data_IF_603198785569
#
_entry.id   IF_603198785569
#
_cell.length_a   1.000
_cell.length_b   1.000
_cell.length_c   1.000
_cell.angle_alpha   90.00
_cell.angle_beta   90.00
_cell.angle_gamma   90.00
#
_symmetry.space_group_name_H-M   'P 1'
#
loop_
_entity.id
_entity.type
_entity.pdbx_description
1 polymer ?
#
# COMPACT_ATOMS: atom_id res chain seq x y z
N UNK A 1 39.16 -22.33 -15.89
CA UNK A 1 38.01 -22.16 -15.06
C UNK A 1 37.89 -20.35 -15.79
N UNK A 2 36.99 -20.64 -16.68
CA UNK A 2 37.12 -19.13 -17.26
C UNK A 2 35.60 -18.23 -16.53
N UNK A 3 36.30 -17.13 -15.54
CA UNK A 3 35.32 -16.28 -15.46
C UNK A 3 34.13 -15.67 -15.46
N UNK A 4 33.21 -15.68 -15.33
CA UNK A 4 32.18 -14.85 -15.79
C UNK A 4 32.14 -13.49 -16.13
N UNK A 5 32.03 -12.63 -17.02
CA UNK A 5 31.98 -11.22 -16.69
C UNK A 5 30.84 -10.61 -15.93
N UNK A 6 31.10 -10.30 -14.98
CA UNK A 6 29.28 -9.62 -14.50
C UNK A 6 29.14 -8.74 -15.62
N UNK A 7 27.56 -9.23 -15.69
CA UNK A 7 26.96 -8.32 -17.04
C UNK A 7 26.75 -6.68 -16.46
N UNK A 8 26.68 -6.00 -17.24
CA UNK A 8 26.21 -4.46 -16.79
C UNK A 8 25.76 -4.00 -15.77
N UNK A 9 26.08 -3.41 -14.53
CA UNK A 9 24.92 -3.02 -13.69
C UNK A 9 24.21 -2.55 -14.64
N UNK A 10 22.58 -2.94 -13.94
CA UNK A 10 21.71 -2.32 -14.32
C UNK A 10 21.08 -0.94 -14.17
N UNK A 11 21.26 0.39 -14.75
CA UNK A 11 21.27 1.78 -15.28
C UNK A 11 19.92 2.13 -14.04
N UNK A 12 19.92 3.12 -13.61
CA UNK A 12 19.68 3.24 -12.20
C UNK A 12 18.17 4.07 -12.28
N UNK A 13 17.94 4.77 -13.85
CA UNK A 13 16.29 4.91 -13.63
C UNK A 13 15.46 3.93 -14.07
N UNK A 14 15.93 2.90 -14.88
CA UNK A 14 15.55 1.37 -15.03
C UNK A 14 15.14 0.95 -13.62
N UNK A 15 15.80 0.80 -12.42
CA UNK A 15 15.86 0.15 -10.81
C UNK A 15 15.39 0.82 -10.68
N UNK A 16 14.65 2.64 -10.19
CA UNK A 16 14.10 3.25 -9.84
C UNK A 16 12.43 2.66 -10.01
N UNK A 17 12.58 2.64 -11.82
CA UNK A 17 10.87 2.62 -12.24
C UNK A 17 10.63 1.10 -12.14
N UNK A 18 11.13 -0.01 -12.16
CA UNK A 18 11.17 -1.33 -11.59
C UNK A 18 10.66 -1.61 -9.82
N UNK A 19 11.11 -0.47 -9.46
CA UNK A 19 10.89 -0.46 -7.74
C UNK A 19 9.68 0.71 -7.78
N UNK A 20 9.17 1.38 -8.10
CA UNK A 20 8.08 2.33 -8.44
C UNK A 20 6.78 1.55 -8.74
N UNK A 21 6.86 1.00 -10.11
CA UNK A 21 5.81 0.45 -10.30
C UNK A 21 5.34 -0.99 -10.33
N UNK A 22 6.15 -1.48 -9.53
CA UNK A 22 5.80 -2.86 -8.65
C UNK A 22 4.91 -2.56 -7.49
N UNK A 23 5.14 -1.43 -6.57
CA UNK A 23 5.33 -1.15 -5.27
C UNK A 23 3.52 -0.27 -5.24
N UNK A 24 2.96 -1.25 -4.47
CA UNK A 24 1.54 -0.52 -4.56
C UNK A 24 1.47 0.51 -3.60
N UNK A 25 0.72 1.56 -4.01
CA UNK A 25 0.93 3.01 -3.30
C UNK A 25 0.43 3.05 -1.44
N UNK A 26 -0.24 1.47 -1.01
CA UNK A 26 -0.62 1.36 -0.01
C UNK A 26 0.52 0.87 0.97
N UNK A 27 1.90 0.75 0.18
CA UNK A 27 3.16 0.33 1.33
C UNK A 27 3.52 1.86 2.25
N UNK A 28 3.18 2.73 1.39
CA UNK A 28 3.76 4.38 1.58
C UNK A 28 2.88 4.36 3.30
N UNK A 29 2.12 3.38 3.76
CA UNK A 29 1.53 3.55 4.98
C UNK A 29 1.82 2.68 5.87
N UNK A 30 2.38 2.63 7.74
CA UNK A 30 2.24 1.71 8.21
C UNK A 30 1.17 0.45 8.07
N UNK A 31 1.64 -1.03 8.21
CA UNK A 31 0.25 -1.83 8.22
C UNK A 31 -0.18 -2.41 9.77
N UNK A 32 -0.91 -1.99 10.07
CA UNK A 32 -2.52 -2.12 11.06
C UNK A 32 -2.17 -3.73 11.49
N UNK A 33 -1.87 -4.23 10.97
CA UNK A 33 -2.13 -6.08 10.96
C UNK A 33 -0.71 -6.52 11.30
N UNK A 34 0.00 -6.58 10.47
CA UNK A 34 1.67 -6.87 10.66
C UNK A 34 2.67 -6.12 11.20
N UNK A 35 2.09 -4.73 11.42
CA UNK A 35 3.54 -3.80 11.76
C UNK A 35 4.34 -2.87 11.13
N UNK A 36 4.50 -3.77 9.88
CA UNK A 36 5.58 -3.28 8.76
C UNK A 36 5.66 -2.31 8.54
N UNK A 37 6.03 -1.56 8.22
CA UNK A 37 6.60 0.26 8.12
C UNK A 37 6.41 0.54 6.67
N UNK A 38 6.17 1.75 7.06
CA UNK A 38 6.45 2.75 5.41
C UNK A 38 7.75 2.12 4.18
N UNK A 39 6.84 1.83 3.35
CA UNK A 39 8.02 1.42 2.26
C UNK A 39 8.14 -0.17 2.67
N UNK A 40 8.05 -0.48 3.71
CA UNK A 40 8.43 -2.47 3.40
C UNK A 40 7.39 -3.31 3.24
N UNK A 41 7.52 -4.35 2.59
CA UNK A 41 6.61 -5.10 2.23
C UNK A 41 5.59 -5.51 3.28
N UNK A 42 4.52 -6.58 3.41
CA UNK A 42 4.31 -7.31 4.04
C UNK A 42 4.84 -8.65 4.23
N UNK A 43 4.59 -9.13 5.77
CA UNK A 43 5.79 -10.38 5.67
C UNK A 43 4.25 -11.02 6.33
N UNK A 44 4.32 -12.31 6.12
CA UNK A 44 3.58 -13.29 6.94
C UNK A 44 4.24 -13.72 8.23
N UNK A 45 3.48 -13.50 9.57
CA UNK A 45 4.04 -13.79 10.66
C UNK A 45 4.36 -15.36 11.09
N UNK A 46 3.57 -16.10 10.74
CA UNK A 46 3.81 -17.52 11.10
C UNK A 46 4.96 -18.15 10.20
N UNK A 47 5.37 -17.37 9.09
CA UNK A 47 6.48 -18.18 8.25
C UNK A 47 7.66 -16.79 7.73
N UNK A 48 7.15 -15.82 8.29
CA UNK A 48 8.17 -14.27 7.85
C UNK A 48 8.25 -14.22 6.12
N UNK A 49 7.46 -15.03 5.52
CA UNK A 49 7.50 -14.49 3.93
C UNK A 49 7.04 -13.28 3.38
N UNK A 50 7.38 -12.51 2.33
CA UNK A 50 7.27 -11.62 1.83
C UNK A 50 5.82 -11.57 0.94
N UNK A 51 4.90 -10.97 1.38
CA UNK A 51 4.03 -11.00 0.18
C UNK A 51 3.83 -10.33 -0.70
N UNK A 52 3.11 -10.45 -1.72
CA UNK A 52 3.51 -9.79 -2.93
C UNK A 52 2.44 -8.64 -2.78
N UNK A 53 1.49 -8.87 -2.70
CA UNK A 53 -0.02 -7.55 -2.13
C UNK A 53 0.51 -7.48 -0.68
N UNK A 54 0.08 -6.29 -0.27
CA UNK A 54 -0.27 -5.57 0.80
C UNK A 54 -1.65 -6.21 1.34
N UNK A 55 -1.98 -6.31 2.65
CA UNK A 55 -2.87 -6.64 3.67
C UNK A 55 -3.91 -6.09 3.43
N UNK A 56 -5.20 -6.48 2.90
CA UNK A 56 -6.39 -5.74 3.51
C UNK A 56 -6.20 -4.20 4.05
N UNK A 57 -6.23 -4.86 5.28
CA UNK A 57 -6.14 -3.72 6.22
C UNK A 57 -5.25 -2.48 6.34
N UNK A 58 -4.23 -2.69 5.61
CA UNK A 58 -3.32 -1.68 5.28
C UNK A 58 -3.85 -0.66 3.60
N UNK A 59 -4.01 -1.71 2.87
CA UNK A 59 -4.81 -0.78 1.75
C UNK A 59 -6.19 -0.26 2.31
N UNK A 60 -7.10 -0.19 3.47
CA UNK A 60 -8.18 0.58 3.99
C UNK A 60 -7.62 1.39 4.95
N UNK A 61 -6.26 1.15 5.43
CA UNK A 61 -5.92 2.16 5.89
C UNK A 61 -5.08 3.94 5.56
N UNK A 62 -4.53 2.98 4.21
CA UNK A 62 -4.05 4.18 2.93
C UNK A 62 -5.05 4.93 2.26
N UNK A 63 -6.28 3.95 1.95
CA UNK A 63 -7.26 4.96 1.54
C UNK A 63 -7.99 5.90 2.57
N UNK A 64 -7.97 5.86 3.76
CA UNK A 64 -8.53 6.01 4.92
C UNK A 64 -7.74 7.97 4.86
N UNK A 65 -6.11 7.45 4.50
CA UNK A 65 -5.37 8.82 4.82
C UNK A 65 -5.15 9.75 3.65
N UNK A 66 -5.56 9.19 2.60
CA UNK A 66 -5.16 9.71 1.46
C UNK A 66 -6.75 10.27 1.00
N UNK A 67 -7.59 9.38 0.45
CA UNK A 67 -8.73 10.50 0.18
C UNK A 67 -10.13 10.94 1.31
N UNK A 68 -11.03 11.50 0.50
CA UNK A 68 -12.30 11.79 1.38
C UNK A 68 -13.25 10.66 0.55
N UNK A 69 -14.09 10.22 1.83
CA UNK A 69 -15.00 9.64 1.38
C UNK A 69 -16.62 10.12 1.17
N UNK A 70 -16.61 10.02 -0.28
CA UNK A 70 -17.69 11.19 -1.22
C UNK A 70 -19.19 9.88 -0.16
N UNK A 71 -19.16 8.92 0.49
CA UNK A 71 -20.25 8.32 0.87
C UNK A 71 -20.94 8.49 2.33
N UNK A 72 -19.68 8.91 2.98
CA UNK A 72 -19.97 9.53 4.77
C UNK A 72 -19.65 10.63 4.79
N UNK A 73 -18.89 11.56 3.85
CA UNK A 73 -18.68 12.80 3.63
C UNK A 73 -17.34 13.15 4.95
N UNK A 74 -16.65 12.39 4.69
CA UNK A 74 -15.74 11.95 6.32
C UNK A 74 -14.37 12.57 5.75
N UNK A 75 -13.61 13.73 6.28
CA UNK A 75 -12.30 14.24 6.02
C UNK A 75 -11.19 12.56 5.91
N UNK A 76 -9.97 12.86 5.45
CA UNK A 76 -8.74 11.86 5.25
C UNK A 76 -8.23 11.94 7.14
N UNK A 77 -8.03 10.73 7.07
CA UNK A 77 -7.66 10.21 8.96
C UNK A 77 -8.88 9.55 9.03
N UNK A 78 -10.65 10.17 9.17
CA UNK A 78 -11.53 9.57 9.66
C UNK A 78 -12.47 8.62 9.49
N UNK A 79 -11.74 7.49 10.42
CA UNK A 79 -12.93 6.08 9.80
C UNK A 79 -14.07 6.50 9.16
N UNK A 80 -14.45 5.86 7.98
CA UNK A 80 -15.64 5.62 7.71
C UNK A 80 -17.12 5.15 8.70
N UNK A 81 -17.97 5.40 8.69
CA UNK A 81 -19.67 5.11 9.47
C UNK A 81 -20.40 4.55 8.92
N UNK A 82 -21.30 4.18 8.98
CA UNK A 82 -22.53 3.65 8.30
C UNK A 82 -23.34 3.97 9.72
N UNK A 83 -24.42 4.75 9.16
CA UNK A 83 -25.59 5.33 10.51
C UNK A 83 -24.68 5.38 11.77
N UNK A 84 -24.07 6.20 11.66
CA UNK A 84 -23.54 6.54 13.18
C UNK A 84 -22.22 5.40 13.59
N UNK A 85 -22.30 4.25 13.32
CA UNK A 85 -21.27 3.27 13.23
C UNK A 85 -20.45 3.10 13.01
N UNK A 86 -19.06 3.34 13.16
CA UNK A 86 -17.58 3.39 12.68
C UNK A 86 -17.36 2.22 12.31
N UNK A 87 -17.02 1.97 10.78
CA UNK A 87 -16.45 0.65 10.12
C UNK A 87 -14.98 0.58 10.53
N UNK A 88 -14.65 -0.68 10.34
CA UNK A 88 -13.48 -1.30 10.21
C UNK A 88 -12.73 -1.44 8.78
N UNK A 89 -13.40 -1.11 7.82
CA UNK A 89 -12.97 -1.13 6.27
C UNK A 89 -14.00 0.22 5.89
N UNK A 90 -12.89 0.59 4.77
CA UNK A 90 -13.34 2.10 3.96
C UNK A 90 -14.10 1.39 2.93
N UNK A 91 -15.21 2.61 2.82
CA UNK A 91 -16.05 2.58 1.92
C UNK A 91 -15.26 1.87 0.14
N UNK A 92 -15.80 1.48 -0.71
CA UNK A 92 -15.46 1.56 -2.09
C UNK A 92 -15.10 2.42 -2.38
N UNK A 93 -15.78 3.26 -2.62
CA UNK A 93 -16.11 4.59 -3.39
C UNK A 93 -14.42 5.02 -3.23
N UNK A 94 -14.20 5.23 -1.43
CA UNK A 94 -13.27 5.86 -0.91
C UNK A 94 -11.79 5.36 -1.43
N UNK A 95 -11.52 3.69 -1.82
CA UNK A 95 -10.68 3.39 -2.59
C UNK A 95 -10.31 3.81 -4.15
N UNK A 96 -11.14 3.87 -4.58
CA UNK A 96 -11.50 4.65 -5.85
C UNK A 96 -10.67 6.04 -5.58
N UNK A 97 -11.03 6.35 -5.03
CA UNK A 97 -10.99 8.31 -5.02
C UNK A 97 -9.41 8.39 -4.38
N UNK A 98 -9.14 7.13 -3.70
CA UNK A 98 -7.42 6.92 -3.47
C UNK A 98 -6.86 6.41 -4.38
N UNK A 99 -6.86 5.69 -5.50
CA UNK A 99 -6.70 4.83 -6.46
C UNK A 99 -6.55 6.71 -7.55
N UNK A 100 -7.65 7.60 -7.83
CA UNK A 100 -7.42 8.23 -8.35
C UNK A 100 -6.41 9.38 -8.11
N UNK A 101 -6.33 9.95 -6.65
CA UNK A 101 -5.66 10.54 -5.90
C UNK A 101 -3.97 10.37 -6.38
N UNK A 102 -3.68 9.08 -6.67
CA UNK A 102 -2.50 8.29 -6.58
C UNK A 102 -1.89 7.67 -7.98
N UNK A 103 -2.73 8.16 -8.96
CA UNK A 103 -2.10 7.96 -10.05
C UNK A 103 -1.86 9.02 -11.03
#
# INVERSE_FOLDING_TARGET
MTARKPGAPMPQTLRALIHSTAAHPARQVACPHCHALAGKPCQLRTTGRLLPEPHPKRISAWAQQTACCPHCQVEPGTPCHDEHRPRTTVHTRRYQEAEDTTA
#
